data_IF_886370841708
#
_entry.id   IF_886370841708
#
_cell.length_a   1.000
_cell.length_b   1.000
_cell.length_c   1.000
_cell.angle_alpha   90.00
_cell.angle_beta   90.00
_cell.angle_gamma   90.00
#
_symmetry.space_group_name_H-M   'P 1'
#
loop_
_entity.id
_entity.type
_entity.pdbx_description
1 polymer ?
#
# COMPACT_ATOMS: atom_id res chain seq x y z
N UNK A 1 -23.76 -9.13 7.69
CA UNK A 1 -23.59 -9.68 6.59
C UNK A 1 -23.56 -11.14 6.01
N UNK A 2 -24.60 -11.88 5.39
CA UNK A 2 -24.54 -12.85 5.55
C UNK A 2 -23.58 -14.33 5.49
N UNK A 3 -23.05 -15.34 5.81
CA UNK A 3 -22.50 -16.26 5.75
C UNK A 3 -22.16 -16.62 4.54
N UNK A 4 -21.02 -16.69 4.14
CA UNK A 4 -20.39 -16.86 2.86
C UNK A 4 -20.52 -15.53 1.60
N UNK A 5 -20.55 -14.41 2.24
CA UNK A 5 -20.70 -13.10 1.54
C UNK A 5 -19.68 -12.67 1.09
N UNK A 6 -18.79 -12.54 2.18
CA UNK A 6 -17.21 -11.77 2.30
C UNK A 6 -16.30 -12.87 1.00
N UNK A 7 -16.70 -14.06 1.58
CA UNK A 7 -15.80 -15.11 0.95
C UNK A 7 -16.08 -14.89 -0.69
N UNK A 8 -17.45 -15.15 -1.17
CA UNK A 8 -17.37 -14.70 -2.56
C UNK A 8 -17.22 -12.91 -2.77
N UNK A 9 -17.15 -12.54 -2.24
CA UNK A 9 -16.91 -10.97 -2.80
C UNK A 9 -15.18 -11.33 -3.00
N UNK A 10 -14.57 -11.62 -1.69
CA UNK A 10 -12.95 -12.03 -1.92
C UNK A 10 -12.77 -12.81 -3.07
N UNK A 11 -13.38 -13.74 -3.64
CA UNK A 11 -13.51 -14.45 -5.29
C UNK A 11 -13.33 -13.28 -6.08
N UNK A 12 -15.13 -12.51 -6.03
CA UNK A 12 -14.94 -12.14 -7.52
C UNK A 12 -13.46 -10.95 -7.60
N UNK A 13 -13.25 -9.80 -6.31
CA UNK A 13 -11.83 -9.33 -6.18
C UNK A 13 -10.61 -9.86 -7.33
N UNK A 14 -10.36 -11.11 -6.79
CA UNK A 14 -10.14 -12.07 -7.33
C UNK A 14 -9.88 -11.77 -8.77
N UNK A 15 -10.63 -12.55 -8.91
CA UNK A 15 -11.18 -12.51 -10.41
C UNK A 15 -11.64 -11.47 -11.10
N UNK A 16 -11.99 -10.24 -11.42
CA UNK A 16 -11.73 -8.89 -11.50
C UNK A 16 -10.12 -8.65 -11.52
N UNK A 17 -9.43 -9.00 -10.64
CA UNK A 17 -7.76 -8.66 -10.77
C UNK A 17 -7.50 -9.13 -11.35
N UNK A 18 -7.63 -10.95 -11.81
CA UNK A 18 -6.47 -11.74 -13.04
C UNK A 18 -6.81 -11.83 -14.33
N UNK A 19 -8.40 -10.86 -14.47
CA UNK A 19 -8.77 -10.74 -15.74
C UNK A 19 -7.93 -9.45 -16.40
N UNK A 20 -7.56 -10.33 -17.36
CA UNK A 20 -5.81 -9.29 -18.33
C UNK A 20 -7.00 -7.97 -19.65
N UNK A 21 -8.52 -8.80 -19.40
CA UNK A 21 -9.15 -7.58 -20.72
C UNK A 21 -9.94 -6.90 -19.99
N UNK A 22 -9.82 -6.48 -18.50
CA UNK A 22 -10.76 -5.62 -18.31
C UNK A 22 -9.75 -4.38 -17.24
N UNK A 23 -9.80 -3.18 -17.97
CA UNK A 23 -8.79 -1.94 -17.11
C UNK A 23 -9.16 -2.03 -15.93
N UNK A 24 -8.34 -2.39 -14.79
CA UNK A 24 -8.54 -1.96 -13.68
C UNK A 24 -6.89 -1.38 -13.30
N UNK A 25 -6.70 -0.42 -13.95
CA UNK A 25 -5.36 -0.13 -13.63
C UNK A 25 -5.33 1.41 -13.84
N UNK A 26 -5.31 2.07 -13.40
CA UNK A 26 -5.87 3.89 -14.05
C UNK A 26 -4.78 5.07 -13.67
N UNK A 27 -4.90 6.03 -14.31
CA UNK A 27 -3.70 6.47 -13.57
C UNK A 27 -2.26 6.94 -14.38
N UNK A 28 -1.54 8.18 -13.80
CA UNK A 28 0.12 8.04 -13.92
C UNK A 28 0.81 7.76 -12.80
N UNK A 29 1.68 7.16 -12.82
CA UNK A 29 2.20 7.26 -11.39
C UNK A 29 3.60 8.17 -10.75
N UNK A 30 3.48 8.94 -11.99
CA UNK A 30 4.16 10.56 -12.16
C UNK A 30 6.17 9.62 -11.82
N UNK A 31 6.31 8.19 -11.62
CA UNK A 31 7.09 7.86 -11.69
C UNK A 31 8.19 7.97 -12.78
N UNK A 32 7.85 8.03 -14.39
CA UNK A 32 8.38 8.35 -15.72
C UNK A 32 8.86 10.19 -15.28
N UNK A 33 7.97 10.89 -14.93
CA UNK A 33 8.97 12.31 -14.35
C UNK A 33 10.15 12.78 -13.70
N UNK A 34 10.64 11.63 -13.36
CA UNK A 34 11.94 11.12 -12.05
C UNK A 34 12.58 10.40 -12.56
N UNK A 35 14.43 11.24 -12.91
CA UNK A 35 15.72 10.71 -13.12
C UNK A 35 16.55 10.63 -12.20
N UNK A 36 16.95 9.69 -12.31
CA UNK A 36 18.63 9.42 -10.95
C UNK A 36 19.07 9.44 -11.85
N UNK A 37 20.03 10.75 -10.97
CA UNK A 37 21.20 11.73 -11.85
C UNK A 37 22.40 10.39 -12.43
N UNK A 38 22.58 10.34 -13.53
CA UNK A 38 23.49 9.16 -14.43
C UNK A 38 25.19 9.90 -13.89
N UNK A 39 26.48 9.16 -13.79
CA UNK A 39 27.61 9.15 -13.41
C UNK A 39 28.16 8.30 -14.76
N UNK A 40 28.84 9.45 -15.97
CA UNK A 40 29.55 8.84 -16.62
C UNK A 40 30.86 7.78 -16.28
N UNK A 41 31.33 8.58 -15.17
CA UNK A 41 32.26 7.72 -14.46
C UNK A 41 31.99 7.42 -12.93
N UNK A 42 31.42 6.20 -12.77
CA UNK A 42 30.89 5.51 -11.29
C UNK A 42 31.49 5.88 -10.32
N UNK A 43 32.98 5.32 -10.52
CA UNK A 43 34.50 5.36 -9.62
C UNK A 43 33.96 4.01 -8.85
N UNK A 44 33.33 2.99 -8.64
CA UNK A 44 32.75 1.84 -8.10
C UNK A 44 33.35 0.52 -8.72
N UNK A 45 33.32 -0.38 -7.72
CA UNK A 45 33.43 -1.71 -8.01
C UNK A 45 31.83 -2.62 -7.67
N UNK A 46 31.33 -2.72 -8.92
CA UNK A 46 30.08 -3.30 -8.71
C UNK A 46 29.78 -4.34 -8.28
N UNK A 47 30.75 -5.54 -7.75
CA UNK A 47 31.10 -7.02 -7.30
C UNK A 47 30.59 -6.09 -5.38
N UNK A 48 30.92 -5.00 -4.90
CA UNK A 48 30.64 -4.31 -3.58
C UNK A 48 29.65 -3.35 -3.72
N UNK A 49 28.78 -3.85 -4.27
CA UNK A 49 27.42 -3.41 -4.37
C UNK A 49 26.42 -3.99 -3.24
N UNK A 50 25.94 -3.38 -2.63
CA UNK A 50 24.96 -4.20 -1.65
C UNK A 50 23.43 -3.70 -1.95
N UNK A 51 22.45 -4.56 -1.71
CA UNK A 51 21.09 -4.34 -1.93
C UNK A 51 20.09 -4.68 -0.58
N UNK A 52 20.80 -5.06 0.58
CA UNK A 52 20.52 -5.71 2.05
C UNK A 52 19.81 -4.47 2.48
N UNK A 53 18.65 -4.46 3.22
CA UNK A 53 17.82 -3.28 4.17
C UNK A 53 17.20 -4.31 4.86
N UNK A 54 17.45 -3.56 6.22
CA UNK A 54 17.09 -4.01 7.59
C UNK A 54 15.73 -3.24 7.85
N UNK A 55 14.85 -4.71 7.86
CA UNK A 55 12.99 -4.18 7.96
C UNK A 55 12.37 -5.01 9.22
N UNK A 56 11.63 -4.28 10.21
CA UNK A 56 11.00 -5.14 11.30
C UNK A 56 11.80 -6.57 11.48
N UNK A 57 13.34 -6.01 12.26
CA UNK A 57 14.42 -6.92 12.95
C UNK A 57 14.85 -7.87 11.80
N UNK A 58 14.43 -7.82 10.82
CA UNK A 58 15.02 -8.99 9.60
C UNK A 58 16.02 -8.11 8.76
N UNK A 59 16.53 -8.45 8.40
CA UNK A 59 17.70 -8.12 6.88
C UNK A 59 17.48 -8.81 5.26
N UNK A 60 16.53 -7.98 4.75
CA UNK A 60 16.17 -8.42 3.65
C UNK A 60 17.61 -8.35 2.50
N UNK A 61 17.40 -9.26 1.76
CA UNK A 61 18.49 -9.46 0.42
C UNK A 61 18.36 -8.23 -0.38
N UNK A 62 16.56 -7.51 -0.73
CA UNK A 62 16.28 -6.57 -1.65
C UNK A 62 15.58 -5.62 -0.70
N UNK A 63 15.38 -4.44 -1.27
CA UNK A 63 14.14 -3.49 -0.53
C UNK A 63 13.29 -3.51 -0.87
N UNK A 64 12.47 -4.36 -1.36
CA UNK A 64 11.32 -5.02 -2.18
C UNK A 64 10.22 -5.59 -0.88
N UNK A 65 9.26 -5.20 -1.04
CA UNK A 65 7.98 -6.04 -0.59
C UNK A 65 6.81 -6.45 -1.27
N UNK A 66 6.22 -7.61 -1.12
CA UNK A 66 4.66 -8.00 -1.56
C UNK A 66 4.03 -7.79 -1.08
N UNK A 67 3.33 -6.52 -1.73
CA UNK A 67 2.16 -5.91 -0.93
C UNK A 67 1.25 -6.53 -0.36
N UNK A 68 0.36 -6.21 0.48
CA UNK A 68 -0.50 -6.94 0.79
C UNK A 68 -1.93 -6.76 0.10
N UNK A 69 -2.34 -8.01 -0.75
CA UNK A 69 -3.91 -8.01 -1.42
C UNK A 69 -4.93 -9.21 -1.04
N UNK A 70 -4.02 -10.24 -1.15
CA UNK A 70 -5.06 -11.54 -1.47
C UNK A 70 -4.93 -12.44 -0.61
N UNK A 71 -6.11 -13.64 -0.13
CA UNK A 71 -6.46 -13.76 1.23
C UNK A 71 -7.64 -14.47 1.28
N UNK A 72 -8.72 -15.41 2.19
CA UNK A 72 -9.66 -15.63 2.89
C UNK A 72 -10.51 -16.32 1.52
N UNK A 73 -10.03 -16.48 0.47
CA UNK A 73 -10.65 -17.46 -0.91
C UNK A 73 -9.45 -18.38 -0.46
N UNK A 74 -10.19 -19.71 -1.40
CA UNK A 74 -8.94 -21.15 -2.14
C UNK A 74 -8.48 -20.40 -3.06
N UNK A 75 -8.67 -19.72 -3.99
CA UNK A 75 -7.67 -19.63 -4.89
C UNK A 75 -6.00 -18.04 -4.17
N UNK A 76 -7.22 -17.37 -3.28
CA UNK A 76 -6.02 -16.17 -2.68
C UNK A 76 -5.02 -17.40 -1.84
N UNK A 77 -5.78 -18.37 -1.05
CA UNK A 77 -4.67 -19.40 -0.27
C UNK A 77 -3.35 -19.33 -1.05
N UNK A 78 -3.86 -20.41 -2.55
CA UNK A 78 -3.20 -20.87 -3.96
C UNK A 78 -1.33 -19.95 -4.00
N UNK A 79 -2.35 -18.64 -4.50
CA UNK A 79 -1.57 -17.47 -4.51
C UNK A 79 -0.38 -17.01 -3.46
N UNK A 80 -1.42 -16.60 -2.33
CA UNK A 80 -0.33 -16.85 -1.14
C UNK A 80 0.65 -17.54 -0.69
N UNK A 81 0.61 -18.99 -0.67
CA UNK A 81 1.67 -20.09 -0.42
C UNK A 81 2.85 -19.84 -1.86
N UNK A 82 2.22 -19.58 -3.20
CA UNK A 82 3.35 -19.34 -4.33
C UNK A 82 4.10 -18.10 -3.71
N UNK A 83 3.47 -17.06 -3.28
CA UNK A 83 4.35 -15.80 -2.95
C UNK A 83 5.04 -15.61 -1.50
N UNK A 84 4.50 -16.06 -0.71
CA UNK A 84 5.34 -16.81 0.51
C UNK A 84 6.10 -17.90 0.12
N UNK A 85 6.60 -18.56 -0.22
CA UNK A 85 7.51 -19.67 -0.69
C UNK A 85 8.75 -18.67 -1.33
N UNK A 86 8.61 -18.30 -2.44
CA UNK A 86 9.09 -17.28 -3.31
C UNK A 86 10.39 -15.86 -2.43
N UNK A 87 8.83 -15.41 -1.34
CA UNK A 87 9.67 -14.56 -0.52
C UNK A 87 10.69 -14.96 0.27
N UNK A 88 10.44 -16.71 0.66
CA UNK A 88 11.27 -16.49 1.66
C UNK A 88 12.70 -17.32 0.66
N UNK A 89 12.75 -17.61 0.08
CA UNK A 89 13.60 -17.91 -1.23
C UNK A 89 14.56 -16.47 -2.00
N UNK A 90 13.85 -15.93 -1.87
CA UNK A 90 14.52 -14.04 -2.64
C UNK A 90 14.74 -13.44 -1.20
N UNK A 91 14.13 -13.84 0.03
CA UNK A 91 14.60 -12.78 0.88
C UNK A 91 13.96 -11.70 1.08
N UNK A 92 12.75 -11.88 1.25
CA UNK A 92 11.91 -10.36 0.66
C UNK A 92 10.86 -10.13 1.18
N UNK A 93 10.20 -9.38 1.97
CA UNK A 93 9.19 -9.23 2.62
C UNK A 93 7.62 -9.54 1.75
N UNK A 94 6.93 -9.83 2.40
CA UNK A 94 5.70 -10.06 2.59
C UNK A 94 4.76 -9.81 3.27
N UNK A 95 3.17 -8.97 2.34
CA UNK A 95 1.65 -9.06 3.59
C UNK A 95 0.83 -10.00 2.66
N UNK A 96 -0.51 -10.58 4.00
CA UNK A 96 -1.31 -11.08 3.23
C UNK A 96 -2.62 -10.43 3.41
N UNK A 97 -3.61 -10.60 2.76
CA UNK A 97 -4.76 -9.95 1.79
C UNK A 97 -5.43 -9.84 3.75
N UNK A 98 -6.63 -9.24 3.92
CA UNK A 98 -6.92 -8.90 5.08
C UNK A 98 -7.43 -9.97 5.69
N UNK A 99 -7.29 -10.00 6.87
CA UNK A 99 -7.47 -11.16 7.89
C UNK A 99 -9.08 -10.90 8.41
N UNK A 100 -9.54 -10.28 8.24
CA UNK A 100 -11.01 -9.67 8.33
C UNK A 100 -12.10 -11.28 8.68
N UNK A 101 -12.08 -12.17 7.51
CA UNK A 101 -12.43 -13.02 7.53
C UNK A 101 -11.94 -13.72 8.67
N UNK A 102 -10.99 -13.77 9.20
CA UNK A 102 -10.88 -14.99 10.48
C UNK A 102 -11.28 -14.14 11.44
N UNK A 103 -11.81 -13.44 11.74
CA UNK A 103 -12.35 -13.19 12.93
C UNK A 103 -14.26 -13.50 13.12
N UNK A 104 -14.18 -13.47 11.61
CA UNK A 104 -16.40 -14.31 11.43
C UNK A 104 -15.77 -16.09 11.05
N UNK A 105 -14.66 -16.65 10.82
CA UNK A 105 -14.65 -18.17 10.73
C UNK A 105 -13.17 -18.34 10.90
N UNK A 106 -13.13 -19.06 12.18
CA UNK A 106 -11.77 -18.81 12.43
C UNK A 106 -10.93 -20.18 11.32
N UNK A 107 -11.63 -21.56 10.82
CA UNK A 107 -11.54 -22.35 9.67
C UNK A 107 -10.34 -20.99 8.77
N UNK A 108 -10.81 -20.38 8.67
CA UNK A 108 -9.77 -19.66 7.48
C UNK A 108 -8.42 -18.86 7.73
N UNK A 109 -7.77 -19.26 9.00
CA UNK A 109 -6.67 -19.03 9.99
C UNK A 109 -6.04 -19.26 8.99
N UNK A 110 -6.13 -20.98 8.52
CA UNK A 110 -5.13 -21.47 7.61
C UNK A 110 -4.43 -20.88 6.72
N UNK A 111 -5.20 -20.39 5.57
CA UNK A 111 -4.52 -19.05 4.49
C UNK A 111 -4.32 -17.91 4.83
N UNK A 112 -3.94 -17.77 6.04
CA UNK A 112 -2.87 -16.36 6.55
C UNK A 112 -1.65 -16.64 7.03
N UNK A 113 -1.44 -17.92 7.44
CA UNK A 113 0.06 -18.48 8.53
C UNK A 113 1.22 -18.79 7.33
N UNK A 114 0.97 -17.67 6.63
CA UNK A 114 2.29 -17.63 5.39
C UNK A 114 3.89 -17.83 6.63
N UNK A 115 3.97 -17.57 7.82
CA UNK A 115 5.10 -17.10 8.78
C UNK A 115 5.96 -19.06 8.82
N UNK A 116 4.89 -19.76 8.34
CA UNK A 116 5.26 -21.09 8.72
C UNK A 116 5.83 -21.88 6.72
N UNK A 117 5.64 -20.56 6.04
CA UNK A 117 6.21 -21.16 4.54
C UNK A 117 7.72 -19.71 4.41
N UNK A 118 7.57 -18.82 5.00
CA UNK A 118 8.53 -17.74 5.05
C UNK A 118 8.83 -17.47 6.25
N UNK A 119 9.38 -18.26 7.06
CA UNK A 119 9.71 -18.14 8.49
C UNK A 119 11.04 -17.20 8.82
N UNK A 120 11.97 -17.14 7.58
CA UNK A 120 13.21 -16.16 7.99
C UNK A 120 12.98 -14.93 7.18
N UNK A 121 11.62 -14.26 6.76
CA UNK A 121 11.48 -13.05 6.42
C UNK A 121 10.55 -12.20 7.01
N UNK A 122 9.93 -11.09 7.07
CA UNK A 122 8.66 -10.16 7.63
C UNK A 122 7.60 -11.06 6.59
N UNK A 123 6.44 -11.02 7.66
CA UNK A 123 5.00 -11.61 7.19
C UNK A 123 4.16 -10.74 8.06
N UNK A 124 3.57 -9.99 7.29
CA UNK A 124 2.30 -8.61 7.96
C UNK A 124 1.27 -9.30 8.02
N UNK A 125 0.21 -9.40 8.77
CA UNK A 125 -1.11 -8.93 9.31
C UNK A 125 -1.43 -8.27 8.15
N UNK A 126 -2.66 -8.11 7.87
CA UNK A 126 -3.50 -7.07 6.81
C UNK A 126 -4.96 -6.85 7.81
N UNK A 127 -5.11 -5.67 7.92
CA UNK A 127 -6.70 -5.20 8.10
C UNK A 127 -7.26 -4.12 7.70
N UNK A 128 -8.70 -3.55 7.12
CA UNK A 128 -9.47 -2.26 7.05
C UNK A 128 -9.37 -1.66 8.48
N UNK A 129 -9.12 -0.22 7.89
CA UNK A 129 -9.56 1.09 9.21
C UNK A 129 -10.50 0.70 10.26
N UNK A 130 -11.37 0.54 9.07
CA UNK A 130 -12.86 0.06 9.27
C UNK A 130 -12.97 -0.73 10.76
N UNK A 131 -12.25 -1.39 10.74
CA UNK A 131 -12.20 -2.84 11.31
C UNK A 131 -11.80 -2.11 13.49
N UNK A 132 -10.50 -1.13 13.19
CA UNK A 132 -10.49 -0.66 13.98
C UNK A 132 -11.43 -0.02 15.07
N UNK A 133 -12.63 0.67 14.42
CA UNK A 133 -13.76 1.01 15.10
C UNK A 133 -14.18 0.27 15.78
N UNK A 134 -14.64 -1.19 14.68
CA UNK A 134 -15.80 -2.60 14.78
C UNK A 134 -15.52 -3.12 16.12
N UNK A 135 -13.85 -3.57 16.35
CA UNK A 135 -13.62 -4.21 17.29
C UNK A 135 -12.30 -3.63 17.91
N UNK A 136 -12.45 -4.22 19.13
CA UNK A 136 -11.76 -3.84 20.47
C UNK A 136 -10.14 -4.32 19.95
N UNK A 137 -8.77 -3.45 20.37
CA UNK A 137 -7.39 -3.80 20.04
C UNK A 137 -7.19 -5.16 20.43
N UNK A 138 -7.59 -5.57 21.35
CA UNK A 138 -7.19 -6.57 21.87
C UNK A 138 -7.72 -8.13 21.03
N UNK A 139 -8.90 -8.08 20.18
CA UNK A 139 -9.37 -8.77 19.57
C UNK A 139 -8.46 -9.31 18.19
N UNK A 140 -8.03 -7.81 17.48
CA UNK A 140 -6.95 -7.70 16.44
C UNK A 140 -5.95 -8.01 16.63
N UNK A 141 -5.45 -8.16 17.82
CA UNK A 141 -3.97 -8.46 18.18
C UNK A 141 -3.97 -9.94 18.31
N UNK A 142 -4.38 -10.34 18.80
CA UNK A 142 -5.07 -11.59 18.96
C UNK A 142 -5.02 -12.57 17.63
N UNK A 143 -5.82 -11.83 16.37
CA UNK A 143 -5.81 -12.75 15.31
C UNK A 143 -3.98 -12.59 14.40
N UNK A 144 -3.92 -11.50 14.76
CA UNK A 144 -2.25 -11.50 14.30
C UNK A 144 -1.62 -12.03 14.75
N UNK A 145 -1.10 -12.57 16.17
CA UNK A 145 -0.29 -13.40 16.93
C UNK A 145 -1.04 -15.04 16.73
N UNK A 146 -2.34 -14.83 16.17
CA UNK A 146 -2.42 -15.98 15.60
C UNK A 146 -1.84 -16.39 14.77
N UNK A 147 -1.47 -15.87 13.82
CA UNK A 147 -0.86 -16.39 12.29
C UNK A 147 0.62 -15.98 12.89
N UNK A 148 1.05 -15.92 13.21
CA UNK A 148 2.35 -15.69 14.14
C UNK A 148 2.91 -14.19 12.58
N UNK A 149 2.36 -12.91 12.74
CA UNK A 149 2.90 -12.17 11.67
C UNK A 149 3.79 -11.36 12.34
N UNK A 150 4.56 -10.93 11.73
CA UNK A 150 5.45 -10.00 12.78
C UNK A 150 5.09 -8.23 12.95
N UNK A 151 4.54 -8.19 12.02
CA UNK A 151 3.81 -7.07 12.15
C UNK A 151 2.44 -6.90 11.33
N UNK A 152 1.72 -5.60 11.85
CA UNK A 152 0.18 -5.34 11.19
C UNK A 152 0.04 -4.28 10.56
N UNK A 153 -0.08 -4.75 9.32
CA UNK A 153 -0.63 -3.38 8.02
C UNK A 153 -2.24 -2.79 8.22
N UNK A 154 -2.05 -2.31 8.35
CA UNK A 154 -3.53 -1.11 8.23
C UNK A 154 -3.71 -0.67 7.17
N UNK A 155 -4.87 -1.46 5.99
CA UNK A 155 -5.24 -0.25 4.95
C UNK A 155 -6.48 0.72 5.04
N UNK A 156 -6.17 1.84 4.37
CA UNK A 156 -7.09 2.99 4.35
C UNK A 156 -7.59 2.73 3.00
N UNK A 157 -9.21 2.76 3.08
CA UNK A 157 -9.73 2.17 1.77
C UNK A 157 -11.07 2.97 1.38
N UNK A 158 -11.16 4.66 1.66
CA UNK A 158 -12.39 4.98 1.58
C UNK A 158 -13.33 4.62 0.38
N UNK A 159 -12.09 5.37 -0.77
CA UNK A 159 -12.66 5.53 -2.28
C UNK A 159 -13.05 3.77 -2.34
N UNK A 160 -12.69 2.77 -2.27
CA UNK A 160 -13.21 1.49 -2.36
C UNK A 160 -14.14 0.83 -1.06
N UNK A 161 -14.52 1.57 -0.02
CA UNK A 161 -15.64 1.40 0.88
C UNK A 161 -16.64 2.16 -0.08
N UNK A 162 -16.56 3.74 -0.19
CA UNK A 162 -17.85 4.04 -0.95
C UNK A 162 -18.11 3.76 -2.00
N UNK A 163 -17.58 2.90 -2.94
CA UNK A 163 -18.33 2.35 -4.27
C UNK A 163 -18.47 0.92 -3.63
N UNK A 164 -17.78 0.16 -2.94
CA UNK A 164 -18.31 -1.45 -2.98
C UNK A 164 -20.00 -1.32 -2.18
N UNK A 165 -20.58 -2.18 -2.99
CA UNK A 165 -21.62 -2.77 -2.04
C UNK A 165 -21.65 -3.19 -0.99
N UNK A 166 -22.59 -2.44 0.15
CA UNK A 166 -22.90 -3.04 1.62
C UNK A 166 -20.52 -2.36 1.99
N UNK A 167 -20.24 -1.90 1.38
CA UNK A 167 -19.21 -1.22 2.45
C UNK A 167 -19.44 0.08 2.94
N UNK A 168 -17.95 0.30 4.06
CA UNK A 168 -18.66 1.21 5.13
C UNK A 168 -19.38 3.02 4.38
N UNK A 169 -19.51 3.65 4.69
CA UNK A 169 -20.19 5.16 4.46
C UNK A 169 -20.19 6.32 5.45
N UNK A 170 -19.62 5.53 7.24
CA UNK A 170 -19.28 6.09 8.18
C UNK A 170 -17.58 6.43 8.33
N UNK A 171 -16.79 7.23 7.26
CA UNK A 171 -15.37 6.99 7.65
C UNK A 171 -15.02 7.86 9.57
N UNK A 172 -15.82 8.32 10.33
CA UNK A 172 -16.02 8.78 11.55
C UNK A 172 -15.16 8.21 12.36
N UNK A 173 -14.38 8.33 13.33
CA UNK A 173 -13.60 7.80 14.00
C UNK A 173 -12.65 6.54 14.01
N UNK A 174 -12.06 6.53 12.40
CA UNK A 174 -10.87 5.91 11.86
C UNK A 174 -9.45 6.45 12.83
N UNK A 175 -9.10 8.12 12.98
CA UNK A 175 -8.37 8.03 13.57
C UNK A 175 -8.22 7.66 15.20
N UNK A 176 -9.62 7.67 15.56
CA UNK A 176 -9.57 7.36 17.20
C UNK A 176 -9.33 5.61 17.17
N UNK A 177 -9.78 5.04 16.37
CA UNK A 177 -9.33 3.53 16.33
C UNK A 177 -7.87 3.56 16.06
N UNK A 178 -7.38 4.16 15.43
CA UNK A 178 -5.71 4.38 15.84
C UNK A 178 -5.44 4.42 16.96
N UNK A 179 -5.34 5.68 17.77
CA UNK A 179 -5.10 6.23 18.73
C UNK A 179 -5.52 4.50 19.69
N UNK A 180 -6.65 4.09 20.00
CA UNK A 180 -6.52 3.27 20.63
C UNK A 180 -6.11 1.85 20.42
N UNK A 181 -5.61 1.55 19.06
CA UNK A 181 -4.50 0.75 18.55
C UNK A 181 -3.46 0.40 19.34
N UNK A 182 -2.93 2.08 18.73
CA UNK A 182 -1.31 2.55 19.16
C UNK A 182 -0.97 2.46 21.09
N UNK A 183 -2.42 2.34 21.83
CA UNK A 183 -2.23 2.01 22.97
C UNK A 183 -2.00 0.97 23.10
N UNK A 184 -1.88 -0.19 22.99
CA UNK A 184 -2.19 -1.34 23.24
C UNK A 184 -1.23 -2.42 22.15
N UNK A 185 -0.67 -2.13 21.00
CA UNK A 185 0.07 -2.59 20.54
C UNK A 185 1.00 -2.64 20.37
N UNK A 186 2.19 -4.01 20.92
CA UNK A 186 3.40 -3.40 20.65
C UNK A 186 4.68 -4.25 19.76
N UNK A 187 3.93 -4.85 18.81
CA UNK A 187 4.35 -5.02 16.92
C UNK A 187 4.10 -4.17 16.20
N UNK A 188 5.04 -3.70 15.00
CA UNK A 188 4.92 -3.21 14.12
C UNK A 188 4.09 -2.77 13.91
N UNK A 189 3.52 -1.37 13.31
CA UNK A 189 2.29 -1.11 12.38
C UNK A 189 2.45 -0.30 11.54
N UNK A 190 2.33 -0.99 10.39
CA UNK A 190 2.14 0.15 9.17
C UNK A 190 0.87 0.29 8.63
N UNK A 191 0.50 1.53 7.99
CA UNK A 191 -0.31 2.19 7.33
C UNK A 191 -0.47 2.17 6.18
N UNK A 192 -1.33 1.93 5.43
CA UNK A 192 -1.13 1.96 3.36
C UNK A 192 -2.39 2.18 3.39
N UNK A 193 -2.23 3.19 1.96
CA UNK A 193 -3.52 3.17 1.15
C UNK A 193 -3.61 2.31 0.11
N UNK A 194 -4.74 2.05 -0.90
CA UNK A 194 -4.99 1.19 -1.73
C UNK A 194 -4.90 1.92 -3.14
N UNK A 195 -4.22 2.78 -3.66
CA UNK A 195 -4.09 3.09 -5.01
C UNK A 195 -4.50 4.85 -5.20
N UNK A 196 -5.11 5.45 -3.87
CA UNK A 196 -5.51 6.97 -3.91
C UNK A 196 -4.15 7.57 -3.32
N UNK A 197 -3.51 7.16 -2.56
CA UNK A 197 -2.04 7.49 -1.87
C UNK A 197 -2.07 8.33 -0.42
N UNK A 198 -1.28 8.67 0.58
CA UNK A 198 -1.19 8.90 1.69
C UNK A 198 -0.50 10.02 1.40
N UNK A 199 -0.86 11.81 1.46
CA UNK A 199 -0.86 12.59 1.79
C UNK A 199 0.23 12.88 3.07
N UNK A 200 0.90 14.06 2.87
CA UNK A 200 2.42 13.88 3.99
C UNK A 200 1.29 14.57 5.36
N UNK A 201 0.39 15.45 5.39
CA UNK A 201 -0.01 15.95 6.64
C UNK A 201 -0.72 14.70 7.64
N UNK A 202 -1.05 13.70 6.84
CA UNK A 202 -1.78 12.64 7.31
C UNK A 202 -1.10 11.70 7.64
N UNK A 203 0.30 11.37 6.81
CA UNK A 203 1.44 10.72 7.21
C UNK A 203 2.10 11.14 8.32
N UNK A 204 1.91 12.27 8.55
CA UNK A 204 3.28 12.95 9.89
C UNK A 204 2.35 12.81 10.59
N UNK A 205 0.92 13.05 10.70
CA UNK A 205 -0.30 12.67 11.72
C UNK A 205 -0.09 10.95 12.14
N UNK A 206 -0.09 9.87 11.51
CA UNK A 206 0.00 8.62 12.02
C UNK A 206 1.44 8.33 12.38
N UNK A 207 2.20 8.77 11.98
CA UNK A 207 3.94 8.71 12.72
C UNK A 207 3.82 8.99 13.61
N UNK A 208 3.12 10.88 14.09
CA UNK A 208 3.17 11.02 15.36
C UNK A 208 2.34 10.16 16.59
N UNK A 209 1.47 9.48 15.83
CA UNK A 209 1.00 9.05 16.80
C UNK A 209 1.74 7.28 17.58
N UNK A 210 2.60 6.92 16.62
CA UNK A 210 4.03 5.58 16.60
C UNK A 210 3.79 4.88 15.83
N UNK A 211 2.77 5.22 15.13
CA UNK A 211 3.21 4.00 13.47
C UNK A 211 4.58 3.93 12.92
N UNK A 212 4.81 3.02 12.34
CA UNK A 212 6.68 2.33 11.98
C UNK A 212 6.38 2.63 10.98
N UNK A 213 5.45 2.61 9.59
CA UNK A 213 5.59 2.85 8.43
C UNK A 213 4.95 3.58 7.86
N UNK A 214 4.81 4.44 6.64
CA UNK A 214 3.66 4.74 6.01
C UNK A 214 4.07 4.74 4.40
N UNK A 215 3.18 3.38 3.87
CA UNK A 215 3.12 2.90 2.88
C UNK A 215 2.26 3.88 2.09
N UNK A 216 2.92 4.25 1.04
CA UNK A 216 1.67 5.50 0.27
C UNK A 216 0.76 5.29 -0.58
N UNK A 217 1.10 4.43 -1.54
CA UNK A 217 -0.06 3.26 -2.09
C UNK A 217 -0.46 4.69 -3.20
N UNK A 218 0.14 5.32 -4.01
CA UNK A 218 -0.30 6.52 -4.52
C UNK A 218 -0.95 5.77 -6.21
N UNK A 219 -1.98 6.81 -6.93
CA UNK A 219 -2.27 6.39 -7.96
C UNK A 219 -1.49 6.10 -9.31
N UNK A 220 -1.63 5.64 -10.61
CA UNK A 220 -0.79 4.84 -11.48
C UNK A 220 -1.07 3.31 -11.08
N UNK A 221 -1.86 2.28 -10.37
CA UNK A 221 -2.20 0.92 -10.53
C UNK A 221 -3.69 0.42 -9.99
N UNK A 222 -3.80 -0.65 -9.15
CA UNK A 222 -5.06 -0.80 -9.09
C UNK A 222 -5.95 0.48 -8.32
N UNK A 223 -7.08 0.28 -9.05
CA UNK A 223 -7.87 1.31 -9.07
C UNK A 223 -9.36 0.93 -8.34
N UNK A 224 -9.14 0.62 -6.95
CA UNK A 224 -10.32 0.24 -6.32
C UNK A 224 -12.29 0.53 -6.74
N UNK A 225 -12.03 1.75 -7.05
CA UNK A 225 -13.20 2.28 -7.56
C UNK A 225 -13.65 1.71 -8.62
N UNK A 226 -13.04 1.73 -10.11
CA UNK A 226 -12.94 1.26 -10.94
C UNK A 226 -13.14 -0.34 -11.07
N UNK A 227 -12.94 -1.22 -10.29
CA UNK A 227 -12.56 -2.69 -9.51
C UNK A 227 -14.08 -2.38 -9.28
N UNK A 228 -14.64 -2.14 -8.18
CA UNK A 228 -16.11 -1.97 -7.62
C UNK A 228 -16.97 -1.79 -8.83
N UNK A 229 -16.77 -0.57 -9.49
CA UNK A 229 -17.69 -0.65 -10.66
C UNK A 229 -18.00 -1.31 -11.39
N UNK A 230 -17.00 -2.63 -12.27
CA UNK A 230 -17.02 -3.89 -12.83
C UNK A 230 -17.38 -4.91 -12.08
N UNK A 231 -17.64 -4.48 -10.59
CA UNK A 231 -18.49 -6.04 -9.97
C UNK A 231 -19.82 -5.67 -10.18
N UNK A 232 -20.07 -4.01 -10.14
CA UNK A 232 -21.95 -4.07 -10.14
C UNK A 232 -22.14 -3.87 -11.55
N UNK A 233 -21.36 -3.87 -12.48
CA UNK A 233 -21.60 -4.33 -14.38
C UNK A 233 -22.11 -5.88 -14.60
N UNK A 234 -21.33 -6.43 -13.63
CA UNK A 234 -21.88 -8.05 -13.98
C UNK A 234 -23.62 -8.12 -13.73
N UNK A 235 -23.96 -7.41 -13.31
CA UNK A 235 -25.28 -7.29 -13.20
C UNK A 235 -26.62 -6.58 -13.85
N UNK A 236 -26.28 -6.69 -15.42
CA UNK A 236 -26.96 -5.83 -16.20
C UNK A 236 -28.55 -5.72 -16.07
N UNK A 237 -28.80 -6.67 -15.32
CA UNK A 237 -30.05 -6.44 -14.98
C UNK A 237 -30.99 -5.61 -13.60
N UNK A 238 -29.93 -5.28 -13.26
CA UNK A 238 -29.75 -4.71 -11.65
C UNK A 238 -29.96 -2.86 -12.35
N UNK A 239 -29.46 -2.54 -13.22
CA UNK A 239 -29.76 -1.36 -13.31
C UNK A 239 -31.49 -0.45 -14.03
N UNK A 240 -31.85 -1.17 -14.87
CA UNK A 240 -33.50 -0.82 -15.38
C UNK A 240 -34.30 -1.30 -13.63
N UNK A 241 -33.81 -2.21 -13.02
CA UNK A 241 -34.94 -2.44 -11.67
C UNK A 241 -34.79 -1.12 -10.72
N UNK A 242 -33.46 -0.95 -10.71
CA UNK A 242 -33.28 0.01 -9.46
C UNK A 242 -33.34 1.67 -9.54
N UNK A 243 -33.39 2.69 -10.79
CA UNK A 243 -34.19 3.83 -11.49
C UNK A 243 -35.92 3.44 -10.75
N UNK A 244 -36.15 2.46 -11.05
CA UNK A 244 -38.26 2.22 -10.65
C UNK A 244 -38.03 1.85 -8.81
N UNK A 245 -37.18 2.08 -7.83
CA UNK A 245 -36.92 2.13 -6.49
C UNK A 245 -36.39 2.93 -5.75
N UNK A 246 -37.16 4.13 -5.92
CA UNK A 246 -36.77 5.49 -5.40
C UNK A 246 -37.21 5.30 -3.89
N UNK A 247 -37.46 4.26 -3.05
CA UNK A 247 -38.24 4.33 -1.44
C UNK A 247 -37.44 2.91 -1.19
N UNK A 248 -35.99 2.70 -1.12
CA UNK A 248 -35.60 2.19 0.20
C UNK A 248 -34.93 2.81 1.18
N UNK A 249 -35.23 2.50 2.53
CA UNK A 249 -34.25 3.18 3.45
C UNK A 249 -32.65 2.65 3.88
N UNK A 250 -32.42 1.69 2.69
CA UNK A 250 -30.78 1.13 2.90
C UNK A 250 -30.64 1.75 1.65
N UNK A 251 -29.36 2.52 2.14
CA UNK A 251 -28.98 3.17 1.10
C UNK A 251 -27.56 2.69 0.10
N UNK A 252 -28.04 1.96 -0.35
CA UNK A 252 -28.06 1.05 -1.48
C UNK A 252 -28.03 1.58 -3.00
N UNK A 253 -27.37 2.62 -3.45
CA UNK A 253 -28.33 3.55 -4.75
C UNK A 253 -27.07 2.57 -5.77
N UNK A 254 -27.68 1.83 -6.66
CA UNK A 254 -26.79 1.22 -8.03
C UNK A 254 -26.08 2.65 -9.07
N UNK A 255 -26.93 3.32 -8.62
CA UNK A 255 -25.86 5.12 -9.47
C UNK A 255 -24.72 4.75 -8.99
N UNK A 256 -24.48 4.87 -7.55
CA UNK A 256 -23.14 4.75 -7.03
C UNK A 256 -21.78 3.86 -7.71
N UNK A 257 -22.31 2.67 -8.11
CA UNK A 257 -21.37 1.74 -8.97
C UNK A 257 -21.12 2.33 -10.83
N UNK A 258 -22.21 2.99 -11.18
CA UNK A 258 -22.18 3.65 -12.11
C UNK A 258 -21.29 5.20 -12.39
N UNK A 259 -21.12 5.60 -11.03
CA UNK A 259 -20.42 6.38 -10.77
C UNK A 259 -18.57 6.50 -10.74
N UNK A 260 -18.75 5.33 -10.26
CA UNK A 260 -17.42 4.61 -9.85
C UNK A 260 -16.22 4.68 -10.89
N UNK A 261 -16.48 4.36 -12.17
CA UNK A 261 -15.73 4.69 -13.45
C UNK A 261 -15.07 6.21 -13.23
N UNK A 262 -16.34 7.38 -12.90
CA UNK A 262 -16.03 8.58 -13.05
C UNK A 262 -15.21 9.15 -12.09
N UNK A 263 -14.34 8.31 -11.05
CA UNK A 263 -13.77 8.84 -9.80
C UNK A 263 -12.24 8.05 -9.83
N UNK A 264 -12.54 7.40 -11.42
CA UNK A 264 -10.93 6.71 -11.63
C UNK A 264 -9.80 8.01 -12.13
N UNK A 265 -8.46 7.38 -11.01
CA UNK A 265 -7.59 8.60 -10.98
C UNK A 265 -7.61 9.45 -9.68
N UNK A 266 -8.39 9.06 -8.53
CA UNK A 266 -9.05 10.43 -7.58
C UNK A 266 -7.96 9.67 -6.61
N UNK A 267 -6.90 10.85 -6.15
CA UNK A 267 -6.35 10.76 -5.21
C UNK A 267 -4.88 11.59 -6.04
N UNK A 268 -3.57 11.13 -5.05
CA UNK A 268 -2.20 11.52 -5.46
C UNK A 268 -1.23 10.82 -6.31
N UNK A 269 -0.50 11.06 -7.23
CA UNK A 269 0.28 10.41 -7.94
C UNK A 269 1.78 9.58 -7.11
N UNK A 270 1.92 8.44 -7.16
CA UNK A 270 3.22 7.96 -6.38
C UNK A 270 4.49 8.94 -6.12
N UNK A 271 4.66 9.51 -7.83
CA UNK A 271 5.49 10.35 -7.92
C UNK A 271 5.70 11.40 -6.91
N UNK A 272 4.70 12.33 -6.99
CA UNK A 272 4.13 13.43 -6.28
C UNK A 272 4.26 13.29 -4.80
N UNK A 273 4.13 11.76 -4.26
CA UNK A 273 4.05 11.95 -3.09
C UNK A 273 5.28 11.29 -2.61
N UNK A 274 5.94 10.88 -3.13
CA UNK A 274 7.62 10.39 -3.02
C UNK A 274 8.13 11.50 -3.23
N UNK A 275 7.97 12.65 -3.95
CA UNK A 275 8.98 14.12 -3.46
C UNK A 275 8.26 14.95 -2.87
N UNK A 276 7.58 14.72 -3.03
CA UNK A 276 6.76 15.70 -1.36
C UNK A 276 7.41 15.06 0.34
N UNK A 277 7.58 13.88 0.47
CA UNK A 277 8.27 13.01 1.13
C UNK A 277 9.44 13.33 1.33
N UNK A 278 10.23 13.07 0.51
CA UNK A 278 11.48 13.51 0.38
C UNK A 278 12.26 14.75 0.80
N UNK A 279 11.35 15.73 0.32
CA UNK A 279 11.64 17.17 0.05
C UNK A 279 11.67 17.43 1.56
N UNK A 280 10.52 16.96 2.81
CA UNK A 280 10.39 16.93 3.94
C UNK A 280 11.63 16.37 4.40
N UNK A 281 11.65 15.28 4.19
CA UNK A 281 13.22 14.62 4.82
C UNK A 281 14.38 15.08 4.65
N UNK A 282 14.66 16.31 3.45
CA UNK A 282 15.77 17.00 2.94
C UNK A 282 16.06 18.39 4.00
N UNK A 283 14.70 18.46 4.61
CA UNK A 283 14.44 19.67 5.37
C UNK A 283 14.93 19.51 7.05
N UNK A 284 15.27 20.54 7.53
CA UNK A 284 15.73 19.68 9.20
C UNK A 284 14.28 20.17 9.99
N UNK A 285 14.28 19.47 10.89
CA UNK A 285 13.36 19.58 11.95
C UNK A 285 12.64 18.05 12.21
N UNK A 286 11.42 18.15 13.41
CA UNK A 286 10.76 16.63 13.86
C UNK A 286 10.15 16.32 12.68
N UNK A 287 9.46 16.89 11.54
CA UNK A 287 9.08 16.45 10.66
C UNK A 287 9.94 15.60 9.69
N UNK A 288 10.68 15.97 9.25
CA UNK A 288 11.97 15.13 9.06
C UNK A 288 12.74 13.73 9.52
N UNK A 289 12.69 13.89 10.91
CA UNK A 289 12.88 13.04 12.03
C UNK A 289 11.66 11.81 11.55
N UNK A 290 10.75 12.06 11.99
CA UNK A 290 9.88 10.80 11.78
C UNK A 290 9.19 10.42 10.62
N UNK A 291 9.58 11.27 9.21
CA UNK A 291 9.99 10.49 7.77
C UNK A 291 10.59 10.00 7.30
N UNK A 292 12.06 10.21 7.98
CA UNK A 292 13.00 9.46 7.47
C UNK A 292 13.45 7.90 7.60
N UNK A 293 13.60 7.36 6.56
CA UNK A 293 13.58 5.49 6.57
C UNK A 293 11.85 5.25 7.21
N UNK A 294 11.08 5.79 7.14
CA UNK A 294 9.76 5.55 7.28
C UNK A 294 8.77 5.65 6.27
N UNK A 295 9.01 5.62 4.80
CA UNK A 295 7.99 5.60 4.02
C UNK A 295 8.46 4.02 2.90
N UNK A 296 7.34 3.71 2.46
CA UNK A 296 7.28 2.44 1.55
C UNK A 296 6.79 2.77 0.48
N UNK A 297 7.14 2.92 -0.43
CA UNK A 297 6.52 3.42 -2.03
C UNK A 297 6.00 1.91 -2.75
N UNK A 298 4.41 2.28 -2.60
CA UNK A 298 3.67 1.27 -3.94
C UNK A 298 2.63 2.24 -4.74
N UNK A 299 2.04 1.57 -5.33
CA UNK A 299 0.80 2.60 -6.15
C UNK A 299 1.86 2.68 -7.58
N UNK A 300 1.16 1.51 -8.39
CA UNK A 300 1.47 1.26 -10.07
C UNK A 300 3.37 1.38 -10.46
N UNK A 301 3.99 0.94 -9.39
CA UNK A 301 4.95 -0.29 -9.72
C UNK A 301 5.10 -1.13 -10.61
N UNK A 302 5.77 -1.19 -11.82
CA UNK A 302 6.05 -2.15 -12.81
C UNK A 302 6.98 -3.07 -12.95
N UNK A 303 7.76 -1.85 -13.53
CA UNK A 303 9.00 -1.81 -14.25
C UNK A 303 10.51 -2.13 -12.78
N UNK A 304 11.67 -2.56 -13.30
CA UNK A 304 12.62 -2.28 -12.21
C UNK A 304 13.45 -0.97 -12.01
N UNK A 305 12.87 -0.04 -12.94
CA UNK A 305 13.12 1.14 -12.95
C UNK A 305 12.38 2.00 -12.04
N UNK A 306 11.02 1.43 -11.42
CA UNK A 306 10.06 2.02 -11.12
C UNK A 306 10.37 1.35 -9.53
N UNK A 307 11.31 0.30 -9.40
CA UNK A 307 11.30 0.61 -7.76
C UNK A 307 12.81 1.25 -7.62
N UNK A 308 13.76 1.20 -8.41
CA UNK A 308 14.79 1.64 -8.25
C UNK A 308 14.63 3.49 -8.21
N UNK A 309 13.61 4.02 -9.12
CA UNK A 309 13.83 5.38 -8.70
C UNK A 309 12.88 5.80 -7.47
N UNK A 310 11.41 4.62 -7.05
CA UNK A 310 11.57 4.35 -5.45
C UNK A 310 12.30 4.94 -4.45
N UNK A 311 13.46 3.90 -4.35
CA UNK A 311 14.27 3.74 -3.55
C UNK A 311 15.33 4.83 -3.49
N UNK A 312 15.65 5.42 -4.80
CA UNK A 312 16.41 6.79 -5.40
C UNK A 312 15.81 8.17 -4.04
N UNK A 313 14.46 8.20 -4.06
CA UNK A 313 13.68 9.38 -3.61
C UNK A 313 13.46 8.79 -2.27
N UNK A 314 14.05 8.32 -1.58
CA UNK A 314 14.60 8.21 -0.78
C UNK A 314 13.16 7.02 0.27
N UNK A 315 12.70 6.33 -0.29
CA UNK A 315 11.80 4.99 0.16
C UNK A 315 12.24 3.86 1.05
N UNK A 316 11.75 3.73 2.11
CA UNK A 316 12.53 2.21 2.43
C UNK A 316 12.94 1.08 1.89
N UNK A 317 11.38 0.71 1.40
CA UNK A 317 10.73 -0.20 0.42
C UNK A 317 10.43 0.32 -0.51
N UNK A 318 10.41 -0.63 -1.95
CA UNK A 318 9.56 -0.60 -2.88
C UNK A 318 8.43 -1.89 -2.66
N UNK A 319 7.46 -1.41 -2.81
CA UNK A 319 6.14 -2.56 -2.76
C UNK A 319 5.25 -2.67 -3.99
N UNK A 320 4.95 -3.60 -4.48
CA UNK A 320 3.81 -3.86 -5.31
C UNK A 320 2.52 -5.17 -4.45
N UNK A 321 1.78 -4.99 -5.44
CA UNK A 321 0.59 -6.02 -5.15
C UNK A 321 0.14 -7.01 -6.42
N UNK A 322 -0.72 -6.05 -7.30
CA UNK A 322 -1.06 -6.74 -8.70
C UNK A 322 -0.18 -7.65 -9.33
N UNK A 323 0.70 -6.98 -9.48
CA UNK A 323 1.94 -7.93 -10.47
C UNK A 323 2.39 -8.73 -10.11
N UNK A 324 2.48 -9.22 -8.63
CA UNK A 324 2.44 -10.53 -8.13
C UNK A 324 1.73 -11.44 -8.29
N UNK A 325 0.48 -10.81 -7.75
CA UNK A 325 -0.46 -12.15 -7.91
C UNK A 325 -0.81 -12.35 -9.47
N UNK A 326 -0.99 -11.64 -10.64
CA UNK A 326 -0.71 -11.92 -11.78
C UNK A 326 0.08 -12.67 -12.56
N UNK A 327 1.60 -12.59 -11.67
CA UNK A 327 2.77 -13.04 -12.37
C UNK A 327 2.05 -15.38 -11.51
N UNK A 328 1.94 -14.65 -10.77
CA UNK A 328 2.45 -16.17 -9.34
C UNK A 328 0.62 -16.82 -10.29
N UNK A 329 -0.17 -16.22 -10.52
CA UNK A 329 -1.53 -16.62 -11.10
C UNK A 329 -0.99 -17.57 -13.08
N UNK A 330 -0.42 -16.65 -13.11
CA UNK A 330 -0.08 -16.91 -14.74
C UNK A 330 1.21 -18.04 -15.15
N UNK A 331 2.19 -17.84 -14.08
CA UNK A 331 3.98 -18.49 -14.17
C UNK A 331 4.22 -19.15 -13.17
N UNK A 332 3.35 -19.39 -11.80
CA UNK A 332 3.46 -19.23 -10.56
C UNK A 332 5.07 -19.09 -10.06
N UNK A 333 5.53 -19.81 -9.32
CA UNK A 333 6.59 -19.55 -8.58
C UNK A 333 7.97 -19.18 -9.17
N UNK A 334 8.61 -20.01 -10.65
CA UNK A 334 9.29 -19.59 -10.97
C UNK A 334 9.34 -18.04 -11.89
N UNK A 335 7.67 -17.72 -12.34
CA UNK A 335 7.40 -16.51 -12.86
C UNK A 335 7.61 -15.63 -11.77
N UNK A 336 7.32 -15.45 -10.80
CA UNK A 336 7.26 -14.36 -9.15
C UNK A 336 8.97 -14.51 -9.04
N UNK A 337 10.08 -15.52 -9.32
CA UNK A 337 11.14 -15.74 -8.73
C UNK A 337 11.74 -14.64 -9.95
N UNK A 338 11.43 -15.17 -11.25
CA UNK A 338 12.32 -13.90 -12.37
C UNK A 338 11.82 -12.67 -12.25
N UNK A 339 10.68 -12.23 -11.60
CA UNK A 339 10.07 -10.70 -11.72
C UNK A 339 11.26 -10.25 -10.44
N UNK A 340 10.93 -10.90 -9.33
CA UNK A 340 12.33 -10.53 -8.27
C UNK A 340 13.87 -10.51 -9.17
N UNK A 341 14.11 -10.88 -9.80
CA UNK A 341 15.49 -11.19 -9.76
C UNK A 341 15.79 -10.00 -10.78
N UNK A 342 14.42 -9.68 -11.80
CA UNK A 342 14.93 -8.38 -12.80
C UNK A 342 14.77 -7.06 -11.68
N UNK A 343 13.61 -7.26 -10.87
CA UNK A 343 13.76 -6.09 -9.75
C UNK A 343 14.92 -5.67 -9.17
N UNK A 344 15.91 -6.91 -8.56
CA UNK A 344 17.16 -7.01 -7.69
C UNK A 344 18.36 -6.39 -8.56
N UNK A 345 18.03 -6.47 -10.53
CA UNK A 345 18.98 -6.39 -11.24
C UNK A 345 19.00 -5.18 -11.36
N UNK A 346 17.62 -4.80 -11.60
CA UNK A 346 17.18 -2.87 -11.77
C UNK A 346 18.00 -2.12 -10.69
N UNK A 347 18.00 -2.36 -9.45
CA UNK A 347 18.28 -1.84 -8.47
C UNK A 347 19.83 -1.89 -8.16
N UNK A 348 20.18 -3.05 -8.77
CA UNK A 348 21.63 -2.83 -8.79
C UNK A 348 22.13 -1.93 -9.78
N UNK A 349 21.84 -2.11 -11.15
CA UNK A 349 22.34 -1.10 -11.92
C UNK A 349 22.12 0.60 -11.59
N UNK A 350 20.87 0.59 -10.90
CA UNK A 350 20.67 2.16 -10.62
C UNK A 350 21.78 2.46 -9.67
N UNK A 351 21.90 1.51 -8.50
CA UNK A 351 23.27 1.92 -7.85
C UNK A 351 25.03 2.04 -8.61
N UNK A 352 24.98 0.89 -9.93
CA UNK A 352 26.22 1.40 -10.43
C UNK A 352 26.21 2.08 -10.80
N UNK A 353 25.07 3.14 -11.76
CA UNK A 353 24.76 3.98 -12.78
C UNK A 353 25.16 5.31 -12.06
N UNK A 354 24.11 5.32 -10.77
CA UNK A 354 24.86 6.43 -9.71
C UNK A 354 25.96 6.74 -8.95
N UNK A 355 26.59 5.53 -9.46
CA UNK A 355 28.12 5.33 -8.22
C UNK A 355 27.75 5.52 -6.90
N UNK A 356 26.72 4.71 -6.47
CA UNK A 356 26.39 4.61 -5.33
C UNK A 356 26.55 2.86 -4.96
N UNK A 357 27.02 2.34 -4.04
CA UNK A 357 27.45 1.36 -2.75
C UNK A 357 26.34 0.98 -2.40
N UNK A 358 25.31 1.08 -1.56
CA UNK A 358 24.29 0.83 -0.98
C UNK A 358 23.46 1.82 -1.39
N UNK A 359 21.99 1.48 -0.37
CA UNK A 359 20.72 2.20 -0.65
C UNK A 359 20.78 3.19 -0.10
N UNK A 360 22.07 3.69 1.17
CA UNK A 360 21.49 5.03 1.41
C UNK A 360 22.32 5.90 0.71
N UNK A 361 23.38 5.27 -0.30
CA UNK A 361 24.01 6.22 -1.12
C UNK A 361 22.80 6.72 -2.12
N UNK A 362 22.26 5.85 -2.47
CA UNK A 362 20.82 5.61 -3.47
C UNK A 362 20.02 6.44 -3.08
N UNK A 363 19.55 6.56 -1.96
CA UNK A 363 18.66 7.12 -1.48
C UNK A 363 19.21 9.15 -1.17
N UNK A 364 20.58 8.99 -1.15
CA UNK A 364 21.10 10.50 -0.86
C UNK A 364 21.71 10.98 -2.23
N UNK A 365 21.26 10.24 -3.45
CA UNK A 365 21.99 10.61 -4.88
C UNK A 365 20.92 11.80 -5.36
N UNK A 366 21.67 12.36 -6.17
CA UNK A 366 20.43 13.60 -7.07
C UNK A 366 19.58 12.97 -7.79
N UNK A 367 17.97 13.36 -7.85
CA UNK A 367 17.12 12.85 -8.77
C UNK A 367 17.01 14.19 -9.24
N UNK A 368 16.30 14.45 -10.69
CA UNK A 368 16.14 15.24 -11.66
C UNK A 368 14.64 14.68 -11.43
N UNK A 369 13.71 15.92 -11.24
CA UNK A 369 12.00 15.88 -11.97
C UNK A 369 11.73 16.62 -12.51
N UNK A 370 10.56 16.82 -13.14
CA UNK A 370 10.19 17.59 -14.05
C UNK A 370 9.49 18.94 -13.19
N UNK A 371 9.36 20.07 -14.16
CA UNK A 371 8.74 21.36 -13.07
C UNK A 371 7.34 20.87 -12.64
N UNK A 372 6.24 20.09 -13.33
CA UNK A 372 5.01 19.82 -13.34
C UNK A 372 4.96 19.27 -11.80
N UNK A 373 5.94 18.04 -11.75
CA UNK A 373 5.73 17.18 -10.47
C UNK A 373 6.62 17.81 -9.07
N UNK A 374 7.26 18.75 -9.19
CA UNK A 374 7.74 19.69 -8.17
C UNK A 374 6.81 20.13 -7.66
N UNK A 375 5.89 20.96 -8.33
CA UNK A 375 4.49 21.95 -8.03
C UNK A 375 3.77 21.28 -7.26
N UNK A 376 3.10 20.31 -8.01
CA UNK A 376 2.44 19.32 -7.39
C UNK A 376 2.82 18.50 -5.88
N UNK A 377 4.11 18.62 -6.07
CA UNK A 377 4.71 18.04 -4.32
C UNK A 377 4.77 19.12 -3.05
N UNK A 378 5.41 19.98 -4.34
CA UNK A 378 5.33 21.51 -3.20
C UNK A 378 3.73 21.54 -2.66
N UNK A 379 2.54 21.80 -3.54
CA UNK A 379 1.37 21.84 -2.86
C UNK A 379 1.05 21.10 -1.62
N UNK A 380 1.62 19.37 -1.89
CA UNK A 380 1.09 18.60 -0.97
C UNK A 380 2.52 19.09 0.64
N UNK A 381 3.32 19.89 0.25
CA UNK A 381 3.86 20.03 1.76
C UNK A 381 3.37 21.72 2.23
N UNK A 382 2.60 22.36 1.25
CA UNK A 382 1.99 23.28 2.02
C UNK A 382 0.71 23.55 2.89
N UNK A 383 0.06 22.29 2.37
CA UNK A 383 -0.56 21.79 3.00
C UNK A 383 -0.41 21.45 4.58
N UNK A 384 0.76 21.22 5.13
CA UNK A 384 1.27 20.75 6.64
C UNK A 384 1.17 22.21 7.07
N UNK A 385 1.92 22.99 6.72
CA UNK A 385 1.98 24.64 6.84
C UNK A 385 0.85 25.31 7.61
N UNK A 386 -0.60 25.00 6.59
CA UNK A 386 -1.63 25.65 7.04
C UNK A 386 -2.24 24.81 8.10
N UNK A 387 -1.93 23.33 8.22
CA UNK A 387 -3.18 22.98 8.96
C UNK A 387 -2.43 22.74 10.74
N UNK A 388 -1.14 23.24 10.82
CA UNK A 388 -0.06 23.46 11.47
C UNK A 388 -0.50 25.27 12.15
N UNK A 389 -1.35 25.99 11.15
CA UNK A 389 -1.48 27.61 11.93
C UNK A 389 -2.75 27.11 12.53
N UNK A 390 -3.85 26.62 11.66
CA UNK A 390 -5.42 26.22 11.78
C UNK A 390 -5.25 25.97 13.66
N UNK A 391 -4.49 25.03 13.99
CA UNK A 391 -4.43 24.33 14.79
C UNK A 391 -3.69 25.42 16.20
N UNK A 392 -2.51 26.32 15.66
CA UNK A 392 -2.51 27.10 16.95
C UNK A 392 -3.48 28.46 16.84
N UNK A 393 -4.08 28.56 15.79
CA UNK A 393 -5.07 29.40 16.17
C UNK A 393 -6.55 28.97 16.68
N UNK A 394 -6.76 27.81 16.74
CA UNK A 394 -8.16 26.97 17.25
C UNK A 394 -7.20 26.59 18.42
N UNK A 395 -6.24 26.79 19.05
CA UNK A 395 -5.76 26.67 20.77
C UNK A 395 -5.27 28.48 21.28
N UNK A 396 -5.53 29.12 20.56
CA UNK A 396 -5.82 30.50 21.06
C UNK A 396 -6.82 31.51 21.48
N UNK A 397 -7.76 30.54 20.28
CA UNK A 397 -9.42 31.30 20.31
C UNK A 397 -9.84 30.47 21.63
N UNK A 398 -9.54 29.53 22.25
CA UNK A 398 -9.29 28.40 23.19
C UNK A 398 -8.80 28.93 25.13
N UNK A 399 -8.05 29.99 24.38
CA UNK A 399 -7.75 30.59 25.65
C UNK A 399 -8.41 31.37 26.40
N UNK A 400 -9.21 31.79 27.65
CA UNK A 400 -9.55 32.18 28.37
C UNK A 400 -9.56 34.03 28.28
#
# INVERSE_FOLDING_TARGET
MKKGEIQRRKRRHLDICLDRGLAIESGNTGLDEISISHKSLPGIDTRLITTKCDFLNYTLKIPVMISCMTGGSEGGRKLNRILADVASQVGTAIGTGSIRVMLHRAETRSHFQLKKLAPDVPVLANIGVAQLREYPPETLLEAVKSIEADGLCVHLNPSQEFFQEHGERDFSGWYEGFERLMEKVEIPVLVKETGAGIAPVEGLRLLKLGVSFIDIAGTGGSDWPVIEGHRGDSGKRGFRRSLQKQNTKDGDAPHLLSAAHSFQDWGYSTGELLIAYRQITETEGKSSELVRGRIIASGGLRTPRDFAVSIACGAHLAAAALPFIRIASDAGSDGVFEYLARISEGIRAALALSGSKNLDELRRSKVRITPRLHELAKELINEIDETDKEKTNDFLEKLP
#
